data_IF_407702064844
#
_entry.id   IF_407702064844
#
_cell.length_a   1.000
_cell.length_b   1.000
_cell.length_c   1.000
_cell.angle_alpha   90.00
_cell.angle_beta   90.00
_cell.angle_gamma   90.00
#
_symmetry.space_group_name_H-M   'P 1'
#
loop_
_entity.id
_entity.type
_entity.pdbx_description
1 polymer ?
#
# COMPACT_ATOMS: atom_id res chain seq x y z
N UNK A 1 40.85 27.78 -19.46
CA UNK A 1 39.77 26.92 -20.17
C UNK A 1 39.73 25.92 -18.56
N UNK A 2 38.63 26.27 -17.65
CA UNK A 2 38.17 25.33 -16.60
C UNK A 2 37.77 23.90 -17.50
N UNK A 3 37.94 22.90 -17.42
CA UNK A 3 37.52 21.47 -17.61
C UNK A 3 36.14 21.21 -16.48
N UNK A 4 35.15 21.36 -16.74
CA UNK A 4 33.72 20.88 -15.92
C UNK A 4 34.12 19.53 -15.78
N UNK A 5 34.52 18.67 -14.54
CA UNK A 5 34.31 17.26 -14.79
C UNK A 5 32.81 16.93 -14.32
N UNK A 6 32.04 16.84 -15.36
CA UNK A 6 30.71 15.70 -15.71
C UNK A 6 30.93 15.24 -14.17
N UNK A 7 30.40 15.12 -13.57
CA UNK A 7 29.69 13.55 -12.42
C UNK A 7 28.52 12.86 -13.11
N UNK A 8 29.06 11.71 -13.97
CA UNK A 8 28.24 10.89 -14.48
C UNK A 8 27.56 9.78 -13.73
N UNK A 9 26.51 9.71 -13.15
CA UNK A 9 25.54 8.70 -12.40
C UNK A 9 25.84 7.94 -13.09
N UNK A 10 26.37 6.48 -12.50
CA UNK A 10 26.87 4.99 -13.08
C UNK A 10 25.70 4.11 -12.44
N UNK A 11 24.85 3.68 -13.21
CA UNK A 11 23.78 2.75 -12.29
C UNK A 11 23.76 1.60 -12.44
N UNK A 12 24.11 0.52 -11.11
CA UNK A 12 24.43 -0.53 -11.39
C UNK A 12 23.66 -1.47 -12.30
N UNK A 13 24.15 -2.20 -13.08
CA UNK A 13 22.84 -3.38 -13.15
C UNK A 13 22.17 -4.18 -12.40
N UNK A 14 21.38 -4.51 -12.45
CA UNK A 14 19.98 -5.52 -11.50
C UNK A 14 21.15 -6.88 -11.49
N UNK A 15 21.37 -7.58 -10.16
CA UNK A 15 22.23 -8.92 -10.54
C UNK A 15 21.20 -9.58 -11.16
N UNK A 16 21.57 -10.40 -12.05
CA UNK A 16 20.56 -11.28 -12.56
C UNK A 16 20.74 -12.64 -11.95
N UNK A 17 19.78 -13.24 -11.16
CA UNK A 17 19.91 -14.31 -10.46
C UNK A 17 20.34 -15.57 -11.24
N UNK A 18 20.84 -16.32 -11.43
CA UNK A 18 21.44 -17.37 -12.14
C UNK A 18 22.80 -17.70 -12.69
N UNK A 19 23.65 -16.58 -12.73
CA UNK A 19 24.86 -15.90 -13.54
C UNK A 19 26.13 -16.41 -13.00
N UNK A 20 26.15 -16.51 -11.56
CA UNK A 20 27.26 -16.76 -10.58
C UNK A 20 26.59 -17.69 -9.74
N UNK A 21 27.68 -18.83 -9.68
CA UNK A 21 28.07 -19.72 -8.68
C UNK A 21 27.98 -18.74 -6.99
N UNK A 22 26.85 -18.66 -6.17
CA UNK A 22 27.20 -18.04 -5.02
C UNK A 22 28.02 -19.04 -4.46
N UNK A 23 28.41 -19.01 -2.85
CA UNK A 23 28.47 -19.96 -1.48
C UNK A 23 27.35 -20.48 -1.85
N UNK A 24 26.66 -22.14 -1.30
CA UNK A 24 25.65 -22.34 -0.51
C UNK A 24 25.44 -21.61 0.56
N UNK A 25 25.96 -21.05 1.60
CA UNK A 25 25.63 -20.08 2.86
C UNK A 25 24.67 -18.39 1.86
N UNK A 26 25.08 -18.33 1.12
CA UNK A 26 24.56 -16.89 0.23
C UNK A 26 23.56 -17.10 -0.53
N UNK A 27 23.37 -18.49 -1.15
CA UNK A 27 22.42 -18.82 -2.03
C UNK A 27 21.36 -19.27 -1.45
N UNK A 28 21.72 -20.07 -0.28
CA UNK A 28 20.33 -20.27 0.63
C UNK A 28 19.84 -19.10 1.78
N UNK A 29 20.57 -18.24 2.01
CA UNK A 29 20.55 -17.19 2.83
C UNK A 29 19.96 -16.05 1.79
N UNK A 30 19.41 -16.27 0.39
CA UNK A 30 19.16 -15.25 -0.49
C UNK A 30 17.69 -15.82 -1.27
N UNK A 31 17.54 -17.35 -1.26
CA UNK A 31 16.45 -18.31 -1.25
C UNK A 31 15.69 -17.68 0.37
N UNK A 32 15.93 -17.82 1.28
CA UNK A 32 14.97 -17.55 2.17
C UNK A 32 14.51 -16.35 2.32
N UNK A 33 15.57 -15.32 1.50
CA UNK A 33 14.77 -13.74 1.19
C UNK A 33 14.27 -13.47 -0.07
N UNK A 34 13.96 -15.01 -0.70
CA UNK A 34 12.60 -14.06 -1.74
C UNK A 34 11.58 -14.05 -0.92
N UNK A 35 10.99 -13.00 -0.60
CA UNK A 35 10.22 -12.18 -0.65
C UNK A 35 9.74 -11.70 -1.75
N UNK A 36 8.71 -12.76 -1.75
CA UNK A 36 8.12 -13.59 -2.97
C UNK A 36 7.27 -11.97 -3.99
N UNK A 37 7.50 -10.52 -3.78
CA UNK A 37 7.23 -9.49 -4.54
C UNK A 37 7.75 -8.27 -3.26
N UNK A 38 8.97 -8.08 -4.59
CA UNK A 38 9.53 -6.69 -3.76
C UNK A 38 8.34 -5.24 -3.20
N UNK A 39 8.34 -4.60 -2.07
CA UNK A 39 7.59 -3.95 -1.64
C UNK A 39 7.20 -2.39 -2.80
N UNK A 40 7.69 -2.47 -3.62
CA UNK A 40 7.65 -1.23 -4.55
C UNK A 40 6.88 -2.24 -5.92
N UNK A 41 6.54 -3.72 -6.09
CA UNK A 41 5.92 -4.13 -6.74
C UNK A 41 4.26 -3.73 -6.79
N UNK A 42 4.25 -3.00 -7.42
CA UNK A 42 2.56 -2.54 -7.62
C UNK A 42 1.96 -2.79 -8.70
N UNK A 43 1.99 -4.88 -8.53
CA UNK A 43 1.44 -5.65 -9.34
C UNK A 43 -0.32 -5.54 -9.06
N UNK A 44 -0.82 -5.20 -10.50
CA UNK A 44 -2.59 -4.79 -10.77
C UNK A 44 -2.79 -3.80 -9.99
N UNK A 45 -2.83 -2.65 -10.03
CA UNK A 45 -3.34 -1.27 -9.97
C UNK A 45 -4.47 -0.97 -10.57
N UNK A 46 -4.44 -1.85 -11.66
CA UNK A 46 -5.93 -1.47 -12.42
C UNK A 46 -6.90 -1.17 -11.56
N UNK A 47 -7.56 -2.01 -10.46
CA UNK A 47 -8.79 -1.53 -9.84
C UNK A 47 -8.31 -0.38 -8.34
N UNK A 48 -7.42 0.39 -8.94
CA UNK A 48 -7.17 1.04 -6.92
C UNK A 48 -7.20 2.31 -7.69
N UNK A 49 -7.00 3.01 -9.17
CA UNK A 49 -7.63 4.09 -9.62
C UNK A 49 -8.30 5.00 -8.84
N UNK A 50 -9.55 4.77 -8.87
CA UNK A 50 -10.29 5.28 -8.29
C UNK A 50 -10.44 5.84 -6.50
N UNK A 51 -10.31 4.89 -6.08
CA UNK A 51 -10.15 4.54 -4.66
C UNK A 51 -8.86 5.29 -3.87
N UNK A 52 -7.86 5.43 -4.68
CA UNK A 52 -6.12 6.23 -5.16
C UNK A 52 -6.81 7.89 -5.33
N UNK A 53 -7.90 7.81 -5.71
CA UNK A 53 -7.77 9.02 -6.24
C UNK A 53 -8.81 9.72 -4.85
N UNK A 54 -9.60 8.77 -4.45
CA UNK A 54 -10.06 9.57 -3.57
C UNK A 54 -9.74 9.58 -2.25
N UNK A 55 -8.44 8.53 -1.93
CA UNK A 55 -7.74 8.63 -1.26
C UNK A 55 -7.08 9.80 -0.84
N UNK A 56 -6.26 10.37 -2.14
CA UNK A 56 -5.39 11.11 -2.36
C UNK A 56 -6.06 12.50 -2.23
N UNK A 57 -7.79 12.56 -2.56
CA UNK A 57 -8.25 13.86 -2.38
C UNK A 57 -8.80 13.89 -0.58
N UNK A 58 -8.69 13.10 -0.08
CA UNK A 58 -9.00 12.77 1.55
C UNK A 58 -7.86 13.21 2.03
N UNK A 59 -6.48 13.00 1.81
CA UNK A 59 -5.33 13.56 2.03
C UNK A 59 -4.53 14.97 1.69
N UNK A 60 -5.42 15.34 0.93
CA UNK A 60 -5.26 16.80 0.30
C UNK A 60 -6.59 17.73 0.71
N UNK A 61 -7.35 17.30 1.62
CA UNK A 61 -7.86 17.63 2.46
C UNK A 61 -7.83 17.80 3.70
N UNK A 62 -7.36 16.55 4.52
CA UNK A 62 -7.66 16.41 5.93
C UNK A 62 -5.78 15.83 6.47
N UNK A 63 -4.69 15.95 5.64
CA UNK A 63 -3.49 15.53 5.85
C UNK A 63 -3.21 13.87 6.11
N UNK A 64 -2.42 13.99 7.43
CA UNK A 64 -2.47 12.81 7.89
C UNK A 64 -3.72 12.21 8.61
N UNK A 65 -4.58 12.84 9.05
CA UNK A 65 -6.14 12.49 9.22
C UNK A 65 -7.23 11.81 8.57
N UNK A 66 -6.73 11.98 7.07
CA UNK A 66 -7.63 11.56 5.95
C UNK A 66 -8.02 10.12 6.33
N UNK A 67 -7.39 8.97 7.23
CA UNK A 67 -7.27 7.52 7.16
C UNK A 67 -8.53 7.43 8.16
N UNK A 68 -8.64 8.16 9.23
CA UNK A 68 -9.41 8.67 10.26
C UNK A 68 -10.81 8.83 9.92
N UNK A 69 -10.91 10.21 8.54
CA UNK A 69 -11.89 10.67 8.64
C UNK A 69 -12.47 9.85 7.31
N UNK A 70 -12.15 8.85 6.51
CA UNK A 70 -12.24 7.69 5.64
C UNK A 70 -13.44 6.60 6.53
N UNK A 71 -12.04 6.53 7.69
CA UNK A 71 -12.75 5.04 8.61
C UNK A 71 -14.42 5.74 8.85
N UNK A 72 -14.30 7.19 9.19
CA UNK A 72 -15.65 7.72 10.12
C UNK A 72 -17.24 7.69 9.16
N UNK A 73 -16.12 8.09 7.99
CA UNK A 73 -17.75 7.78 6.36
C UNK A 73 -18.02 6.56 6.34
N UNK A 74 -17.07 5.63 6.47
CA UNK A 74 -17.29 4.14 6.47
C UNK A 74 -18.19 3.74 7.70
N UNK A 75 -18.07 4.07 8.85
CA UNK A 75 -19.13 3.74 10.14
C UNK A 75 -19.81 4.60 9.60
N UNK A 76 -20.40 5.87 9.25
CA UNK A 76 -21.49 6.43 8.86
C UNK A 76 -22.32 5.23 7.82
N UNK A 77 -21.39 4.53 6.97
CA UNK A 77 -22.64 4.33 5.51
C UNK A 77 -23.33 2.40 6.41
N UNK A 78 -21.85 2.27 7.17
CA UNK A 78 -22.29 0.96 7.78
C UNK A 78 -23.83 0.98 8.68
N UNK A 79 -23.81 2.45 9.68
CA UNK A 79 -25.05 3.06 10.30
C UNK A 79 -26.16 3.16 9.50
N UNK A 80 -26.06 3.48 8.27
CA UNK A 80 -26.98 3.53 7.68
C UNK A 80 -27.30 2.38 6.07
N UNK A 81 -26.75 0.97 6.70
CA UNK A 81 -27.06 0.27 5.96
C UNK A 81 -26.68 0.22 4.62
N UNK A 82 -26.03 1.20 4.16
CA UNK A 82 -25.19 1.14 2.86
C UNK A 82 -23.93 0.76 3.01
N UNK A 83 -23.75 -0.87 2.35
CA UNK A 83 -22.76 -1.94 2.12
C UNK A 83 -22.03 -1.11 0.98
N UNK A 84 -22.17 -0.57 -0.19
CA UNK A 84 -21.63 -0.55 -1.16
C UNK A 84 -20.83 0.71 -0.87
N UNK A 85 -21.56 1.80 -0.34
CA UNK A 85 -20.30 2.99 0.60
C UNK A 85 -19.38 2.47 1.59
N UNK A 86 -20.05 1.56 2.30
CA UNK A 86 -19.20 0.98 3.41
C UNK A 86 -18.18 0.34 2.56
N UNK A 87 -17.99 -0.56 2.04
CA UNK A 87 -17.05 -1.30 1.10
C UNK A 87 -16.18 -0.46 0.08
N UNK A 88 -16.87 0.85 -0.04
CA UNK A 88 -15.96 1.75 -1.00
C UNK A 88 -15.09 2.94 0.11
N UNK A 89 -15.68 3.05 1.06
CA UNK A 89 -14.67 3.83 2.60
C UNK A 89 -14.03 2.89 3.00
N UNK A 90 -13.81 1.71 3.04
CA UNK A 90 -12.92 0.71 3.81
C UNK A 90 -11.96 0.74 3.00
N UNK A 91 -12.11 0.43 1.42
CA UNK A 91 -11.11 0.33 0.40
C UNK A 91 -10.74 1.67 0.58
N UNK A 92 -11.39 2.69 0.36
CA UNK A 92 -10.53 4.07 0.44
C UNK A 92 -9.03 3.99 2.18
N UNK A 93 -9.92 3.39 3.04
CA UNK A 93 -9.34 3.49 4.40
C UNK A 93 -7.78 2.41 4.11
N UNK A 94 -7.90 1.44 3.85
CA UNK A 94 -6.83 -0.08 3.34
C UNK A 94 -6.09 0.96 2.03
N UNK A 95 -6.40 1.92 1.17
CA UNK A 95 -5.11 2.64 0.71
C UNK A 95 -4.88 3.61 1.37
N UNK A 96 -5.26 3.72 2.09
CA UNK A 96 -4.48 5.28 3.02
C UNK A 96 -3.58 4.31 4.52
N UNK A 97 -4.45 3.85 5.35
CA UNK A 97 -3.48 3.16 6.53
C UNK A 97 -4.55 1.34 6.36
N UNK A 98 -3.83 0.38 6.16
CA UNK A 98 -4.01 -0.83 6.12
C UNK A 98 -4.63 -1.15 7.23
N UNK A 99 -3.67 -1.14 8.50
CA UNK A 99 -3.76 -1.51 9.64
C UNK A 99 -4.90 -0.71 10.09
N UNK A 100 -5.07 0.32 10.21
CA UNK A 100 -6.67 0.81 10.31
C UNK A 100 -7.63 0.35 9.52
N UNK A 101 -7.89 0.11 8.77
CA UNK A 101 -9.01 -0.54 7.88
C UNK A 101 -9.13 -2.07 8.03
N UNK A 102 -8.13 -2.90 8.93
CA UNK A 102 -8.41 -4.44 9.38
C UNK A 102 -8.86 -4.20 10.71
N UNK A 103 -8.44 -3.04 11.52
CA UNK A 103 -8.97 -2.57 12.77
C UNK A 103 -10.93 -2.18 12.47
N UNK A 104 -11.07 -1.13 11.49
CA UNK A 104 -12.23 -0.86 11.31
C UNK A 104 -13.20 -1.95 11.03
N UNK A 105 -12.85 -2.91 10.04
CA UNK A 105 -13.21 -4.14 9.74
C UNK A 105 -13.59 -5.34 10.91
N UNK A 106 -12.75 -5.39 11.84
CA UNK A 106 -13.02 -6.36 13.07
C UNK A 106 -13.50 -5.70 14.30
N UNK A 107 -13.58 -4.41 14.22
CA UNK A 107 -14.23 -3.70 15.67
C UNK A 107 -15.44 -3.14 14.98
N UNK A 108 -16.11 -2.68 13.94
CA UNK A 108 -17.48 -2.71 13.91
C UNK A 108 -18.18 -3.94 14.52
N UNK A 109 -18.77 -4.01 15.41
CA UNK A 109 -19.74 -4.50 16.30
C UNK A 109 -20.74 -5.27 15.12
N UNK A 110 -20.68 -6.48 15.12
CA UNK A 110 -22.34 -6.99 15.39
C UNK A 110 -22.90 -6.56 16.09
N UNK A 111 -24.21 -5.18 15.49
CA UNK A 111 -24.56 -5.28 16.20
C UNK A 111 -26.03 -6.16 16.18
N UNK A 112 -26.01 -7.46 16.68
CA UNK A 112 -26.32 -8.18 17.14
C UNK A 112 -27.75 -7.37 18.15
N UNK A 113 -28.87 -7.12 17.17
CA UNK A 113 -30.24 -7.28 17.69
C UNK A 113 -30.85 -7.39 19.10
N UNK A 114 -31.18 -6.11 19.48
CA UNK A 114 -32.14 -6.22 19.89
C UNK A 114 -33.16 -5.09 19.92
#
# INVERSE_FOLDING_TARGET
>A
MELKTNMSIRFAAPHTPGRLPAPPSIARALARRSIERAANDNGDMTGHDAKLRDALRMFAEHGLGAARAARGKAEKAFFAGDRQSYDWWLGVTRTLDRRLAEEASTRLPIKEIS
#
